data_IF_085364999143
#
_entry.id   IF_085364999143
#
_cell.length_a   1.000
_cell.length_b   1.000
_cell.length_c   1.000
_cell.angle_alpha   90.00
_cell.angle_beta   90.00
_cell.angle_gamma   90.00
#
_symmetry.space_group_name_H-M   'P 1'
#
loop_
_entity.id
_entity.type
_entity.pdbx_description
1 polymer ?
#
# COMPACT_ATOMS: atom_id res chain seq x y z
N UNK A 1 -23.95 -0.51 4.05
CA UNK A 1 -22.91 -0.67 3.23
C UNK A 1 -23.08 -1.93 3.03
N UNK A 2 -22.02 -2.22 3.63
CA UNK A 2 -21.43 -3.50 3.71
C UNK A 2 -22.31 -4.68 3.34
N UNK A 3 -23.23 -5.17 3.57
CA UNK A 3 -24.29 -6.24 3.26
C UNK A 3 -25.29 -5.58 2.04
N UNK A 4 -25.47 -4.55 1.48
CA UNK A 4 -25.84 -3.97 0.39
C UNK A 4 -24.70 -4.45 -0.61
N UNK A 5 -23.68 -4.06 -0.58
CA UNK A 5 -22.75 -3.67 -1.97
C UNK A 5 -22.37 -5.08 -2.72
N UNK A 6 -22.56 -6.21 -1.75
CA UNK A 6 -22.14 -7.59 -2.88
C UNK A 6 -23.15 -7.54 -3.64
N UNK A 7 -24.07 -7.34 -3.24
CA UNK A 7 -26.16 -7.79 -4.24
C UNK A 7 -25.75 -6.58 -5.42
N UNK A 8 -25.53 -5.20 -4.83
CA UNK A 8 -25.85 -4.07 -5.89
C UNK A 8 -24.64 -4.19 -7.25
N UNK A 9 -23.29 -4.26 -6.55
CA UNK A 9 -22.33 -4.35 -7.23
C UNK A 9 -22.73 -5.25 -8.92
N UNK A 10 -22.56 -6.57 -8.70
CA UNK A 10 -23.15 -7.52 -10.09
C UNK A 10 -24.27 -6.84 -10.17
N UNK A 11 -25.28 -6.76 -9.72
CA UNK A 11 -26.76 -6.33 -10.70
C UNK A 11 -26.46 -4.95 -11.86
N UNK A 12 -25.45 -4.29 -10.90
CA UNK A 12 -25.46 -3.02 -11.64
C UNK A 12 -24.23 -3.16 -12.79
N UNK A 13 -23.27 -4.20 -12.73
CA UNK A 13 -22.34 -5.17 -13.84
C UNK A 13 -23.17 -5.33 -15.04
N UNK A 14 -24.39 -5.90 -14.28
CA UNK A 14 -25.09 -6.82 -15.62
C UNK A 14 -25.86 -5.63 -16.17
N UNK A 15 -26.40 -4.97 -15.64
CA UNK A 15 -26.82 -3.89 -16.16
C UNK A 15 -26.36 -2.68 -17.13
N UNK A 16 -24.93 -2.35 -16.74
CA UNK A 16 -24.28 -1.63 -17.38
C UNK A 16 -23.51 -2.39 -18.94
N UNK A 17 -23.08 -3.32 -18.70
CA UNK A 17 -22.47 -3.95 -19.76
C UNK A 17 -20.76 -3.50 -19.79
N UNK A 18 -20.39 -3.84 -20.50
CA UNK A 18 -18.98 -3.79 -20.67
C UNK A 18 -19.05 -2.07 -21.77
N UNK A 19 -19.20 -1.29 -21.37
CA UNK A 19 -18.86 0.02 -22.19
C UNK A 19 -17.96 0.88 -22.04
N UNK A 20 -17.75 1.43 -23.31
CA UNK A 20 -15.97 2.30 -23.27
C UNK A 20 -16.19 3.37 -22.19
N UNK A 21 -16.99 3.36 -21.71
CA UNK A 21 -16.93 4.90 -20.52
C UNK A 21 -16.58 4.37 -18.80
N UNK A 22 -16.44 2.68 -18.55
CA UNK A 22 -16.11 2.21 -17.68
C UNK A 22 -17.09 2.69 -16.49
N UNK A 23 -18.17 2.75 -16.39
CA UNK A 23 -19.59 3.06 -15.63
C UNK A 23 -19.15 2.40 -14.32
N UNK A 24 -18.70 0.96 -14.04
CA UNK A 24 -17.80 0.36 -12.86
C UNK A 24 -17.02 0.72 -12.27
N UNK A 25 -16.11 0.76 -13.03
CA UNK A 25 -14.93 1.72 -12.21
C UNK A 25 -15.39 2.81 -11.49
N UNK A 26 -15.88 3.77 -12.13
CA UNK A 26 -16.91 5.11 -11.60
C UNK A 26 -17.45 4.71 -10.59
N UNK A 27 -18.37 4.09 -10.75
CA UNK A 27 -19.20 3.50 -9.27
C UNK A 27 -18.47 3.29 -8.24
N UNK A 28 -17.44 2.11 -8.70
CA UNK A 28 -16.38 2.01 -7.31
C UNK A 28 -15.99 3.01 -6.43
N UNK A 29 -15.40 4.02 -7.21
CA UNK A 29 -14.51 4.92 -6.94
C UNK A 29 -15.33 6.17 -6.06
N UNK A 30 -16.72 6.12 -6.77
CA UNK A 30 -18.06 6.67 -5.97
C UNK A 30 -18.60 6.41 -5.08
N UNK A 31 -18.41 4.83 -4.87
CA UNK A 31 -18.67 4.48 -3.01
C UNK A 31 -17.21 4.40 -2.40
N UNK A 32 -16.12 4.38 -2.95
CA UNK A 32 -14.53 4.87 -1.92
C UNK A 32 -14.98 6.43 -1.64
N UNK A 33 -15.37 7.24 -2.66
CA UNK A 33 -15.06 8.64 -1.84
C UNK A 33 -16.45 8.56 -0.97
N UNK A 34 -17.56 8.51 -1.26
CA UNK A 34 -18.58 8.39 -0.01
C UNK A 34 -17.90 8.12 0.95
N UNK A 35 -17.73 6.75 1.03
CA UNK A 35 -17.57 6.21 2.27
C UNK A 35 -16.10 7.31 2.92
N UNK A 36 -15.32 6.87 2.15
CA UNK A 36 -14.14 8.27 2.49
C UNK A 36 -14.43 9.70 3.29
N UNK A 37 -15.86 10.09 2.77
CA UNK A 37 -16.35 11.61 3.17
C UNK A 37 -16.76 11.68 4.45
N UNK A 38 -17.40 10.16 4.49
CA UNK A 38 -18.15 9.59 5.64
C UNK A 38 -17.32 9.65 7.19
N UNK A 39 -16.08 8.89 6.67
CA UNK A 39 -15.12 8.06 7.78
C UNK A 39 -14.23 9.92 8.03
N UNK A 40 -14.05 10.52 7.12
CA UNK A 40 -13.62 12.14 7.90
C UNK A 40 -14.26 12.74 8.12
N UNK A 41 -15.70 13.03 8.23
CA UNK A 41 -16.71 13.56 9.22
C UNK A 41 -16.60 12.61 10.27
N UNK A 42 -16.56 11.56 10.47
CA UNK A 42 -16.45 10.34 11.88
C UNK A 42 -14.75 10.63 12.44
N UNK A 43 -14.21 11.87 11.78
CA UNK A 43 -12.83 11.58 12.62
C UNK A 43 -12.14 10.19 12.50
N UNK A 44 -12.57 9.92 11.30
CA UNK A 44 -11.70 7.81 11.12
C UNK A 44 -10.95 8.55 10.05
N UNK A 45 -9.95 7.34 10.16
CA UNK A 45 -9.17 6.88 8.62
C UNK A 45 -9.97 6.62 7.78
N UNK A 46 -10.12 7.03 6.26
CA UNK A 46 -10.36 6.51 5.17
C UNK A 46 -10.04 5.48 4.43
N UNK A 47 -9.03 5.05 4.61
CA UNK A 47 -8.34 3.52 4.64
C UNK A 47 -9.36 2.00 5.29
N UNK A 48 -9.37 2.38 5.94
CA UNK A 48 -10.31 1.52 7.12
C UNK A 48 -11.65 1.11 5.81
N UNK A 49 -13.18 1.80 5.95
CA UNK A 49 -14.01 1.67 4.95
C UNK A 49 -13.97 1.06 3.82
N UNK A 50 -12.34 1.45 3.07
CA UNK A 50 -11.82 1.07 1.59
C UNK A 50 -11.48 -0.03 1.86
N UNK A 51 -10.35 -0.66 2.60
CA UNK A 51 -9.92 -2.00 3.17
C UNK A 51 -11.39 -2.77 3.48
N UNK A 52 -12.66 -2.43 4.11
CA UNK A 52 -13.64 -3.20 4.16
C UNK A 52 -14.60 -3.13 2.85
N UNK A 53 -14.40 -2.31 2.02
CA UNK A 53 -14.93 -2.66 0.69
C UNK A 53 -14.73 -3.82 -0.20
N UNK A 54 -13.06 -3.66 -0.26
CA UNK A 54 -12.02 -4.30 -0.80
C UNK A 54 -12.42 -5.62 -0.45
N UNK A 55 -12.15 -5.77 0.94
CA UNK A 55 -12.69 -7.38 1.60
C UNK A 55 -13.85 -7.73 1.15
N UNK A 56 -15.13 -7.31 1.65
CA UNK A 56 -16.50 -7.71 0.55
C UNK A 56 -16.51 -7.70 -0.60
N UNK A 57 -16.07 -7.43 -1.42
CA UNK A 57 -15.85 -7.08 -2.91
C UNK A 57 -14.93 -7.97 -3.88
N UNK A 58 -14.28 -8.75 -2.75
CA UNK A 58 -12.99 -9.81 -3.29
C UNK A 58 -13.79 -11.01 -4.10
N UNK A 59 -14.48 -12.02 -3.30
CA UNK A 59 -15.16 -12.96 -4.17
C UNK A 59 -15.44 -12.38 -5.60
N UNK A 60 -16.25 -11.22 -5.79
CA UNK A 60 -16.45 -10.30 -7.16
C UNK A 60 -15.39 -9.73 -8.21
N UNK A 61 -14.53 -9.90 -7.33
CA UNK A 61 -12.89 -9.67 -7.98
C UNK A 61 -12.12 -10.33 -8.68
N UNK A 62 -12.04 -11.98 -8.06
CA UNK A 62 -11.67 -13.18 -8.10
C UNK A 62 -12.05 -13.55 -9.92
N UNK A 63 -13.42 -13.66 -9.80
CA UNK A 63 -14.30 -13.78 -10.94
C UNK A 63 -14.04 -12.94 -11.81
N UNK A 64 -14.29 -11.66 -12.13
CA UNK A 64 -13.87 -10.33 -12.94
C UNK A 64 -12.71 -9.82 -12.56
N UNK A 65 -11.23 -10.78 -13.17
CA UNK A 65 -9.93 -9.86 -13.22
C UNK A 65 -9.59 -9.00 -13.97
N UNK A 66 -10.47 -8.85 -14.96
CA UNK A 66 -9.82 -8.03 -16.24
C UNK A 66 -10.19 -6.86 -15.17
N UNK A 67 -11.58 -6.87 -14.65
CA UNK A 67 -12.06 -5.19 -14.01
C UNK A 67 -10.84 -4.99 -12.77
N UNK A 68 -10.46 -6.33 -11.89
CA UNK A 68 -9.94 -5.48 -11.06
C UNK A 68 -8.44 -5.12 -11.46
N UNK A 69 -7.72 -5.55 -12.59
CA UNK A 69 -6.54 -5.00 -12.82
C UNK A 69 -6.68 -3.94 -13.85
N UNK A 70 -7.77 -3.73 -14.38
CA UNK A 70 -8.19 -1.92 -14.35
C UNK A 70 -8.41 -1.26 -13.79
N UNK A 71 -9.45 -1.45 -12.34
CA UNK A 71 -8.94 -0.34 -11.52
C UNK A 71 -7.63 -0.13 -10.54
N UNK A 72 -7.10 -1.37 -10.75
CA UNK A 72 -5.17 -1.35 -10.22
C UNK A 72 -4.56 -0.28 -10.78
N UNK A 73 -4.85 -0.75 -12.23
CA UNK A 73 -3.80 0.39 -13.33
C UNK A 73 -4.28 1.78 -12.76
N UNK A 74 -5.70 2.10 -12.51
CA UNK A 74 -6.30 3.72 -12.72
C UNK A 74 -5.99 3.83 -11.33
N UNK A 75 -5.74 2.86 -10.12
CA UNK A 75 -5.36 3.33 -8.64
C UNK A 75 -3.78 4.01 -9.03
N UNK A 76 -2.87 2.74 -9.36
CA UNK A 76 -1.29 3.13 -9.56
C UNK A 76 -0.92 3.94 -10.73
N UNK A 77 -1.59 4.29 -11.55
CA UNK A 77 -1.27 5.35 -12.61
C UNK A 77 -1.59 6.69 -11.92
N UNK A 78 -2.14 7.07 -11.54
CA UNK A 78 -3.04 8.11 -11.11
C UNK A 78 -3.20 8.48 -9.87
N UNK A 79 -4.02 7.87 -8.97
CA UNK A 79 -4.19 8.59 -7.67
C UNK A 79 -3.01 7.90 -6.62
N UNK A 80 -2.08 7.09 -7.01
CA UNK A 80 -0.81 6.68 -5.69
C UNK A 80 0.33 7.84 -5.52
N UNK A 81 0.64 8.27 -7.55
CA UNK A 81 1.83 9.19 -7.20
C UNK A 81 0.89 10.46 -6.71
N UNK A 82 0.09 11.02 -6.84
CA UNK A 82 -0.77 11.97 -6.21
C UNK A 82 -0.73 12.10 -4.98
N UNK A 83 -0.93 10.72 -4.29
CA UNK A 83 -1.00 10.47 -2.63
C UNK A 83 0.78 10.36 -2.26
N UNK A 84 1.38 10.75 -2.91
CA UNK A 84 3.08 10.22 -2.53
C UNK A 84 3.70 11.88 -2.74
N UNK A 85 3.05 12.35 -4.17
CA UNK A 85 3.55 13.88 -4.24
C UNK A 85 3.21 14.77 -3.12
N UNK A 86 2.15 14.31 -2.46
CA UNK A 86 1.18 15.64 -1.41
C UNK A 86 2.05 15.17 -0.45
N UNK A 87 2.06 13.98 0.00
CA UNK A 87 2.76 13.66 1.52
C UNK A 87 4.33 13.87 1.26
N UNK A 88 4.85 13.85 -0.18
CA UNK A 88 6.21 14.23 0.17
C UNK A 88 6.43 15.94 0.03
N UNK A 89 5.28 16.78 -0.37
CA UNK A 89 5.66 18.56 -0.16
C UNK A 89 5.53 18.86 1.24
N UNK A 90 5.23 18.09 2.28
CA UNK A 90 4.76 18.60 3.29
C UNK A 90 6.06 18.28 4.30
N UNK A 91 7.42 17.67 3.36
CA UNK A 91 8.33 16.91 4.04
C UNK A 91 9.10 18.27 4.02
N UNK A 92 9.87 19.13 5.45
CA UNK A 92 10.39 20.03 5.69
C UNK A 92 12.12 19.60 5.43
N UNK A 93 12.95 19.87 4.51
CA UNK A 93 14.26 19.31 4.27
C UNK A 93 15.29 20.41 5.73
N UNK A 94 14.82 21.16 6.39
CA UNK A 94 15.31 21.78 7.44
C UNK A 94 15.14 20.76 8.52
N UNK A 95 14.22 20.53 9.16
CA UNK A 95 13.62 19.93 9.85
C UNK A 95 14.06 18.53 9.62
N UNK A 96 14.68 17.81 8.54
CA UNK A 96 15.16 16.55 8.15
C UNK A 96 16.33 16.47 8.45
N UNK A 97 16.93 17.30 8.45
CA UNK A 97 18.48 17.67 8.77
C UNK A 97 18.62 17.91 10.61
N UNK A 98 17.57 18.96 11.12
CA UNK A 98 17.33 18.96 12.35
C UNK A 98 17.25 17.81 13.64
N UNK A 99 16.33 16.85 12.86
CA UNK A 99 15.65 15.77 13.43
C UNK A 99 16.37 14.51 12.71
N UNK A 100 17.73 14.60 12.37
CA UNK A 100 18.35 13.01 11.88
C UNK A 100 18.79 12.30 12.85
N UNK A 101 19.07 12.33 13.92
CA UNK A 101 18.99 11.52 15.19
C UNK A 101 18.13 10.62 14.92
N UNK A 102 16.69 11.32 15.23
CA UNK A 102 15.71 10.78 15.53
C UNK A 102 14.61 9.88 14.32
N UNK A 103 15.21 10.47 13.60
CA UNK A 103 14.84 9.66 12.07
C UNK A 103 15.64 8.75 12.28
N UNK A 104 17.34 8.35 12.26
CA UNK A 104 18.09 7.22 12.35
C UNK A 104 16.96 5.85 13.41
N UNK A 105 17.11 6.59 14.32
CA UNK A 105 16.64 5.54 15.63
C UNK A 105 15.28 4.99 15.09
N UNK A 106 14.62 5.89 14.53
CA UNK A 106 12.93 5.26 14.17
C UNK A 106 13.25 4.70 13.15
N UNK A 107 14.10 4.77 12.24
CA UNK A 107 14.52 3.37 10.95
C UNK A 107 15.25 2.72 11.52
N UNK A 108 15.65 2.74 12.87
CA UNK A 108 16.66 1.36 13.16
C UNK A 108 16.00 0.48 13.77
N UNK A 109 15.13 1.11 14.93
CA UNK A 109 14.06 0.39 15.43
C UNK A 109 13.05 -0.39 14.59
N UNK A 110 12.70 0.35 13.29
CA UNK A 110 11.53 -0.33 12.55
C UNK A 110 12.11 -1.55 11.71
N UNK A 111 13.14 -1.10 11.64
CA UNK A 111 13.88 -2.60 11.10
C UNK A 111 14.52 -3.50 11.71
N UNK A 112 14.69 -3.23 12.39
CA UNK A 112 14.86 -4.11 13.94
C UNK A 112 13.75 -5.26 14.52
N UNK A 113 12.82 -4.37 14.62
CA UNK A 113 11.48 -5.09 14.91
C UNK A 113 10.95 -5.88 13.76
N UNK A 114 10.82 -5.82 12.56
CA UNK A 114 10.51 -6.08 11.10
C UNK A 114 11.32 -7.64 11.05
N UNK A 115 12.91 -7.53 11.47
CA UNK A 115 14.08 -8.39 11.15
C UNK A 115 13.57 -9.59 12.32
N UNK A 116 13.93 -9.12 13.27
CA UNK A 116 13.35 -10.03 15.06
C UNK A 116 12.13 -10.58 14.54
N UNK A 117 10.82 -10.32 14.07
CA UNK A 117 9.63 -10.66 13.79
C UNK A 117 9.41 -11.47 12.52
N UNK A 118 10.19 -11.27 11.31
CA UNK A 118 9.91 -12.26 10.10
C UNK A 118 11.08 -12.98 9.80
N UNK A 119 12.61 -12.88 10.03
CA UNK A 119 13.53 -13.72 9.82
C UNK A 119 13.41 -15.05 10.48
N UNK A 120 12.94 -14.96 11.77
CA UNK A 120 12.45 -16.74 12.47
C UNK A 120 11.37 -17.42 11.85
N UNK A 121 10.57 -16.38 11.33
CA UNK A 121 9.32 -16.94 10.83
C UNK A 121 9.91 -17.74 9.31
N UNK A 122 10.77 -16.70 8.41
CA UNK A 122 11.39 -17.83 7.21
C UNK A 122 12.35 -19.25 7.21
N UNK A 123 12.88 -18.86 8.69
CA UNK A 123 13.31 -20.14 8.88
C UNK A 123 12.36 -21.34 9.11
N UNK A 124 11.76 -20.80 9.76
CA UNK A 124 10.62 -21.84 10.62
C UNK A 124 9.43 -22.57 9.26
N UNK A 125 9.87 -21.93 7.72
CA UNK A 125 8.85 -21.77 6.75
C UNK A 125 9.81 -22.35 5.90
N UNK A 126 11.12 -22.64 6.04
CA UNK A 126 12.08 -23.62 5.34
C UNK A 126 12.43 -23.10 4.32
N UNK A 127 12.48 -21.57 4.23
CA UNK A 127 12.97 -20.62 2.88
C UNK A 127 14.98 -20.67 3.20
N UNK A 128 15.30 -21.03 2.15
CA UNK A 128 16.56 -20.85 1.48
C UNK A 128 17.04 -19.45 2.12
N UNK A 129 18.33 -19.55 2.89
CA UNK A 129 19.14 -18.42 2.88
C UNK A 129 18.91 -17.21 2.72
N UNK A 130 18.92 -17.17 1.38
CA UNK A 130 18.72 -15.79 0.08
C UNK A 130 17.07 -15.75 0.32
N UNK A 131 16.38 -16.49 -0.20
CA UNK A 131 14.83 -15.88 -0.08
C UNK A 131 14.35 -15.13 1.39
N UNK A 132 14.61 -16.31 2.44
CA UNK A 132 14.86 -15.54 3.96
C UNK A 132 14.74 -14.00 4.00
N UNK A 133 16.31 -13.98 3.26
CA UNK A 133 16.92 -12.40 4.00
C UNK A 133 16.08 -11.52 2.92
N UNK A 134 15.91 -11.73 1.32
CA UNK A 134 15.16 -11.01 1.08
C UNK A 134 13.66 -10.42 0.93
N UNK A 135 12.92 -11.75 1.43
CA UNK A 135 11.83 -11.60 2.19
C UNK A 135 11.93 -11.02 3.39
N UNK A 136 12.19 -11.07 4.14
CA UNK A 136 12.47 -10.13 5.67
C UNK A 136 12.69 -8.84 5.76
N UNK A 137 14.02 -8.42 4.25
CA UNK A 137 14.15 -7.41 4.07
C UNK A 137 13.12 -6.27 3.01
N UNK A 138 12.66 -7.05 2.40
CA UNK A 138 11.20 -5.93 1.69
C UNK A 138 10.32 -6.46 2.44
N UNK A 139 9.83 -7.19 3.74
CA UNK A 139 8.98 -7.21 4.53
C UNK A 139 9.42 -5.74 5.41
N UNK A 140 10.21 -5.35 5.98
CA UNK A 140 10.72 -4.29 6.15
C UNK A 140 10.18 -2.86 5.51
N UNK A 141 9.36 -3.10 4.52
CA UNK A 141 8.86 -1.49 4.11
C UNK A 141 7.69 -1.67 4.65
N UNK A 142 7.15 -0.28 4.53
CA UNK A 142 5.72 0.28 4.97
C UNK A 142 5.65 1.39 5.04
N UNK A 143 6.03 1.56 3.12
CA UNK A 143 5.16 3.41 3.05
C UNK A 143 4.60 3.82 3.23
N UNK A 144 3.44 3.13 2.59
CA UNK A 144 2.37 3.65 2.36
C UNK A 144 1.75 3.80 3.84
N UNK A 145 1.20 2.57 4.43
CA UNK A 145 0.76 2.80 5.95
C UNK A 145 0.80 3.51 6.84
N UNK A 146 2.59 4.06 6.88
CA UNK A 146 2.75 4.53 7.52
C UNK A 146 2.90 6.25 6.85
N UNK A 147 3.04 6.50 5.70
CA UNK A 147 2.70 8.12 5.09
C UNK A 147 1.09 8.31 5.62
N UNK A 148 0.31 7.23 5.17
CA UNK A 148 -1.32 7.51 5.67
C UNK A 148 -1.43 7.85 6.84
N UNK A 149 -0.56 6.83 8.28
CA UNK A 149 -0.83 7.60 9.54
C UNK A 149 -0.25 8.43 10.12
N UNK A 150 1.11 8.82 9.54
CA UNK A 150 1.56 10.14 9.62
C UNK A 150 0.68 11.56 8.92
N UNK A 151 0.33 11.36 8.05
CA UNK A 151 -1.02 12.32 7.55
C UNK A 151 -2.02 12.98 8.35
N UNK A 152 -2.32 11.40 8.52
CA UNK A 152 -4.19 10.88 9.82
C UNK A 152 -3.18 12.29 11.00
N UNK A 153 -2.46 11.99 11.07
CA UNK A 153 -1.65 12.33 13.11
C UNK A 153 -1.91 13.79 12.48
N UNK A 154 -0.83 14.17 11.29
CA UNK A 154 -0.83 15.49 10.90
C UNK A 154 -2.14 16.58 11.25
N UNK A 155 -3.04 15.88 10.08
CA UNK A 155 -4.53 16.61 9.75
C UNK A 155 -5.34 16.60 10.53
N UNK A 156 -5.43 15.46 11.85
CA UNK A 156 -5.95 15.77 13.40
C UNK A 156 -5.29 16.58 14.57
N UNK A 157 -3.78 16.91 13.97
CA UNK A 157 -3.61 17.82 15.54
C UNK A 157 -2.79 16.74 16.46
N UNK A 158 -2.24 15.52 16.22
CA UNK A 158 -2.12 14.36 17.00
C UNK A 158 -0.41 14.94 17.42
N UNK A 159 0.03 14.66 15.88
CA UNK A 159 1.52 15.39 15.63
C UNK A 159 1.89 16.64 15.03
N UNK A 160 2.76 16.85 15.55
CA UNK A 160 3.50 18.79 14.75
C UNK A 160 3.61 17.58 13.42
N UNK A 161 4.32 19.47 12.56
CA UNK A 161 5.04 19.56 11.72
C UNK A 161 6.00 18.64 11.50
N UNK A 162 6.99 18.97 13.05
CA UNK A 162 8.26 18.14 13.03
C UNK A 162 8.43 16.93 13.01
N UNK A 163 7.11 16.18 13.89
CA UNK A 163 6.78 14.78 14.31
C UNK A 163 6.92 13.88 12.89
N UNK A 164 5.39 14.85 12.18
CA UNK A 164 5.08 14.31 10.68
C UNK A 164 7.04 14.06 9.69
N UNK A 165 7.34 14.96 9.72
CA UNK A 165 8.70 14.75 8.85
C UNK A 165 9.14 14.12 9.01
N UNK A 166 10.17 14.09 10.89
CA UNK A 166 10.58 12.62 11.10
C UNK A 166 10.12 11.59 10.65
N UNK A 167 8.84 11.33 10.81
CA UNK A 167 8.02 9.80 10.60
C UNK A 167 8.42 9.85 9.25
N UNK A 168 7.95 10.44 8.22
CA UNK A 168 7.43 10.33 6.88
C UNK A 168 8.96 10.20 6.08
N UNK A 169 10.07 10.70 6.68
CA UNK A 169 11.58 10.69 6.19
C UNK A 169 11.78 9.26 6.80
N UNK A 170 11.78 8.47 8.01
CA UNK A 170 12.04 7.72 8.40
C UNK A 170 11.16 5.94 7.80
N UNK A 171 10.02 6.95 7.44
CA UNK A 171 9.15 5.59 6.45
C UNK A 171 9.64 5.35 4.80
N UNK A 172 10.35 6.56 4.33
CA UNK A 172 10.95 6.51 2.90
C UNK A 172 11.93 5.87 3.00
N UNK A 173 12.97 6.03 3.72
CA UNK A 173 14.56 5.53 4.39
C UNK A 173 13.81 4.14 4.34
N UNK A 174 13.10 3.63 4.72
CA UNK A 174 12.76 1.96 5.26
C UNK A 174 12.07 0.99 4.11
N UNK A 175 11.70 2.32 3.15
CA UNK A 175 11.58 1.63 1.98
C UNK A 175 12.60 1.54 1.08
N UNK A 176 13.58 2.65 0.77
CA UNK A 176 14.67 2.14 -0.38
C UNK A 176 15.67 1.61 0.80
N UNK A 177 15.91 1.82 1.88
CA UNK A 177 17.48 0.98 2.45
C UNK A 177 17.57 -0.26 2.71
N UNK A 178 16.15 -0.97 2.84
CA UNK A 178 16.47 -2.68 2.76
C UNK A 178 15.82 -2.72 1.30
N UNK A 179 14.95 -2.28 0.65
CA UNK A 179 14.93 -2.57 -1.05
C UNK A 179 16.27 -2.76 -1.87
N UNK A 180 16.58 -1.77 -1.51
CA UNK A 180 18.19 -1.66 -2.16
C UNK A 180 18.80 -2.71 -1.94
N UNK A 181 19.28 -3.15 -0.53
CA UNK A 181 20.07 -4.21 -0.32
C UNK A 181 19.52 -5.31 -0.97
N UNK A 182 17.89 -5.49 -0.58
CA UNK A 182 17.65 -6.70 -0.80
C UNK A 182 17.92 -7.10 -2.48
N UNK A 183 17.48 -6.22 -3.21
CA UNK A 183 17.76 -6.55 -4.61
C UNK A 183 19.11 -6.52 -5.25
N UNK A 184 19.96 -5.97 -4.48
CA UNK A 184 21.66 -5.60 -4.68
C UNK A 184 21.85 -7.45 -4.32
N UNK A 185 21.68 -7.81 -3.15
CA UNK A 185 22.51 -8.95 -2.37
C UNK A 185 21.74 -10.05 -2.59
N UNK A 186 20.57 -10.24 -2.16
CA UNK A 186 19.32 -11.00 -1.90
C UNK A 186 18.73 -11.69 -2.85
N UNK A 187 18.49 -11.10 -3.93
CA UNK A 187 17.65 -11.39 -5.12
C UNK A 187 18.17 -13.01 -5.51
N UNK A 188 16.52 -13.29 -5.27
CA UNK A 188 16.37 -14.95 -6.02
C UNK A 188 16.62 -15.02 -7.02
N UNK A 189 17.54 -16.00 -7.37
CA UNK A 189 17.50 -16.76 -9.07
C UNK A 189 16.10 -16.73 -9.47
N UNK A 190 15.28 -16.37 -10.62
CA UNK A 190 13.92 -16.46 -10.48
C UNK A 190 13.79 -17.96 -11.80
N UNK A 191 13.78 -19.20 -11.22
CA UNK A 191 13.35 -19.92 -11.53
C UNK A 191 13.13 -19.38 -13.51
N UNK A 192 13.61 -19.61 -14.24
CA UNK A 192 13.36 -19.60 -15.78
C UNK A 192 11.96 -19.48 -15.75
N UNK A 193 11.09 -19.50 -16.28
CA UNK A 193 9.71 -19.52 -16.60
C UNK A 193 10.15 -19.97 -18.07
N UNK A 194 10.24 -21.37 -18.49
CA UNK A 194 10.32 -21.94 -19.55
C UNK A 194 8.85 -21.06 -20.64
N UNK A 195 9.57 -20.29 -21.10
CA UNK A 195 8.12 -19.56 -22.35
C UNK A 195 7.51 -21.25 -23.62
N UNK A 196 7.04 -21.82 -22.70
CA UNK A 196 6.13 -22.65 -23.65
C UNK A 196 5.86 -21.98 -24.31
N UNK A 197 6.20 -20.91 -25.56
CA UNK A 197 5.67 -20.89 -26.57
C UNK A 197 5.58 -21.52 -27.55
N UNK A 198 4.94 -22.96 -27.74
CA UNK A 198 4.03 -24.17 -27.84
C UNK A 198 3.62 -23.56 -29.06
N UNK A 199 3.61 -23.79 -30.28
CA UNK A 199 3.34 -23.17 -31.33
C UNK A 199 2.02 -24.06 -31.61
N UNK A 200 0.58 -22.85 -31.60
CA UNK A 200 -0.26 -23.19 -32.21
C UNK A 200 -0.82 -21.76 -33.21
#
# INVERSE_FOLDING_TARGET
AMWLLPKFVPLFFKATGNRISEPETKFILLVLFLLGGMANLAKTEAVLPAYLVGMVLAPFFLKERVFAQRLRVTAYTLLTPFFFLKAGSLVKFEAVAAGAGLIAVLLLVKMATKFIGIWPLTKGFRFGQREGMYTTLLMSTGLTFGSISALFGLNNGIIDQSQYTALVTAVIGSAIVPTVIAQRWFQPALPQREEDIGDV
#
